data_IF_316251832795
#
_entry.id   IF_316251832795
#
_cell.length_a   1.000
_cell.length_b   1.000
_cell.length_c   1.000
_cell.angle_alpha   90.00
_cell.angle_beta   90.00
_cell.angle_gamma   90.00
#
_symmetry.space_group_name_H-M   'P 1'
#
loop_
_entity.id
_entity.type
_entity.pdbx_description
1 polymer ?
#
# COMPACT_ATOMS: atom_id res chain seq x y z
N UNK A 1 -30.11 -21.84 -52.85
CA UNK A 1 -28.68 -22.08 -52.17
C UNK A 1 -28.45 -21.07 -51.19
N UNK A 2 -28.72 -21.45 -49.76
CA UNK A 2 -28.75 -20.23 -48.87
C UNK A 2 -27.18 -20.68 -48.06
N UNK A 3 -26.50 -19.90 -48.17
CA UNK A 3 -24.64 -19.69 -47.83
C UNK A 3 -24.69 -19.42 -46.14
N UNK A 4 -24.81 -19.88 -44.89
CA UNK A 4 -25.27 -19.42 -43.92
C UNK A 4 -23.37 -19.35 -43.11
N UNK A 5 -23.12 -17.91 -43.25
CA UNK A 5 -22.00 -16.98 -42.70
C UNK A 5 -21.73 -17.23 -41.56
N UNK A 6 -21.20 -18.64 -41.02
CA UNK A 6 -21.47 -18.89 -39.41
C UNK A 6 -20.33 -17.40 -39.22
N UNK A 7 -20.71 -16.56 -37.91
CA UNK A 7 -20.38 -15.50 -37.73
C UNK A 7 -19.23 -16.36 -36.51
N UNK A 8 -18.06 -16.76 -36.03
CA UNK A 8 -17.19 -16.74 -35.12
C UNK A 8 -17.21 -16.19 -34.21
N UNK A 9 -17.90 -15.79 -32.83
CA UNK A 9 -17.75 -14.78 -32.09
C UNK A 9 -16.49 -15.44 -31.37
N UNK A 10 -15.49 -14.66 -31.64
CA UNK A 10 -14.32 -14.89 -30.67
C UNK A 10 -14.24 -13.92 -29.46
N UNK A 11 -14.97 -14.70 -27.86
CA UNK A 11 -14.60 -14.42 -27.13
C UNK A 11 -12.99 -13.93 -26.77
N UNK A 12 -12.63 -13.01 -26.76
CA UNK A 12 -11.47 -12.57 -25.78
C UNK A 12 -12.40 -12.09 -24.64
N UNK A 13 -11.18 -13.24 -24.06
CA UNK A 13 -11.31 -13.26 -22.34
C UNK A 13 -10.57 -12.32 -21.84
N UNK A 14 -11.32 -11.32 -21.28
CA UNK A 14 -10.30 -9.86 -20.55
C UNK A 14 -9.47 -10.88 -19.02
N UNK A 15 -8.60 -11.11 -18.88
CA UNK A 15 -7.83 -11.38 -17.88
C UNK A 15 -7.56 -10.21 -16.83
N UNK A 16 -8.32 -9.98 -16.16
CA UNK A 16 -7.92 -8.97 -15.34
C UNK A 16 -6.86 -9.64 -14.34
N UNK A 17 -5.67 -8.99 -14.53
CA UNK A 17 -4.52 -9.39 -13.58
C UNK A 17 -5.10 -8.65 -11.79
N UNK A 18 -4.96 -9.37 -10.67
CA UNK A 18 -5.49 -8.60 -9.81
C UNK A 18 -4.44 -7.22 -9.30
N UNK A 19 -5.06 -5.99 -9.95
CA UNK A 19 -4.59 -4.71 -9.40
C UNK A 19 -4.25 -5.05 -7.87
N UNK A 20 -2.80 -4.57 -7.26
CA UNK A 20 -3.23 -4.05 -5.88
C UNK A 20 -4.04 -2.98 -6.17
N UNK A 21 -5.36 -3.20 -5.22
CA UNK A 21 -5.88 -2.01 -4.92
C UNK A 21 -5.90 -1.16 -4.50
N UNK A 22 -5.83 0.04 -5.13
CA UNK A 22 -5.75 1.84 -4.80
C UNK A 22 -6.07 1.94 -3.22
N UNK A 23 -5.22 2.17 -2.39
CA UNK A 23 -5.88 2.78 -0.90
C UNK A 23 -6.48 4.29 -1.21
N UNK A 24 -7.15 4.73 0.13
CA UNK A 24 -8.09 5.76 0.09
C UNK A 24 -6.75 6.56 1.18
N UNK A 25 -6.41 7.59 0.75
CA UNK A 25 -5.42 8.97 1.06
C UNK A 25 -6.18 9.23 2.69
N UNK A 26 -7.37 9.60 2.79
CA UNK A 26 -8.36 10.45 3.58
C UNK A 26 -8.48 9.33 4.92
N UNK A 27 -8.95 7.87 4.17
CA UNK A 27 -9.39 7.07 5.42
C UNK A 27 -7.91 6.62 5.96
N UNK A 28 -6.56 6.68 5.51
CA UNK A 28 -5.28 6.06 5.54
C UNK A 28 -5.04 7.12 6.54
N UNK A 29 -5.19 8.66 6.54
CA UNK A 29 -4.96 9.89 7.32
C UNK A 29 -5.53 9.29 9.06
N UNK A 30 -7.06 9.19 8.53
CA UNK A 30 -8.03 8.65 9.89
C UNK A 30 -6.88 7.48 10.56
N UNK A 31 -6.35 6.64 10.24
CA UNK A 31 -5.66 5.17 10.54
C UNK A 31 -3.83 5.39 10.89
N UNK A 32 -3.46 6.72 10.47
CA UNK A 32 -1.84 7.22 10.53
C UNK A 32 -1.77 7.72 11.95
N UNK A 33 -2.66 7.60 13.53
CA UNK A 33 -2.13 8.43 14.38
C UNK A 33 -1.56 7.42 15.25
N UNK A 34 -0.88 5.87 15.19
CA UNK A 34 0.18 5.44 15.62
C UNK A 34 1.29 5.46 14.74
N UNK A 35 1.47 5.86 13.61
CA UNK A 35 2.54 6.20 13.08
C UNK A 35 3.23 7.22 13.26
N UNK A 36 2.05 8.39 13.35
CA UNK A 36 2.80 9.82 13.40
C UNK A 36 3.59 9.70 14.74
N UNK A 37 3.45 9.07 15.65
CA UNK A 37 4.03 8.69 16.92
C UNK A 37 5.70 9.02 16.59
N UNK A 38 6.46 8.13 15.33
CA UNK A 38 7.48 8.18 15.18
C UNK A 38 7.94 8.42 13.97
N UNK A 39 6.91 8.85 13.01
CA UNK A 39 7.10 9.27 11.69
C UNK A 39 6.80 10.81 11.38
N UNK A 40 6.07 11.96 12.18
CA UNK A 40 5.54 12.16 12.00
C UNK A 40 4.51 12.70 11.93
N UNK A 41 3.34 13.94 11.63
CA UNK A 41 1.98 13.91 11.55
C UNK A 41 2.39 14.05 10.33
N UNK A 42 3.02 14.70 9.43
CA UNK A 42 2.94 14.89 8.02
C UNK A 42 4.42 14.14 7.44
N UNK A 43 4.61 13.30 7.95
CA UNK A 43 5.45 11.63 7.64
C UNK A 43 6.68 12.24 7.35
N UNK A 44 7.17 13.40 8.02
CA UNK A 44 8.35 13.83 8.27
C UNK A 44 8.94 13.76 9.64
N UNK A 45 9.99 13.01 9.83
CA UNK A 45 10.76 12.88 11.17
C UNK A 45 11.37 14.35 12.09
N UNK A 46 11.76 15.01 13.28
CA UNK A 46 12.95 15.04 13.77
C UNK A 46 13.77 14.07 14.40
N UNK A 47 13.56 12.88 14.42
CA UNK A 47 14.59 12.03 15.27
C UNK A 47 14.91 11.32 13.87
N UNK A 48 16.58 11.67 13.64
CA UNK A 48 16.74 10.67 12.11
C UNK A 48 16.46 8.90 12.00
N UNK A 49 16.69 8.61 13.76
CA UNK A 49 16.48 7.82 13.37
C UNK A 49 15.16 6.47 12.83
N UNK A 50 13.97 7.29 12.80
CA UNK A 50 13.07 7.10 11.68
C UNK A 50 13.10 7.53 10.34
N UNK A 51 12.67 6.52 9.18
CA UNK A 51 12.70 7.31 8.05
C UNK A 51 11.21 8.29 7.98
N UNK A 52 12.11 8.80 7.06
CA UNK A 52 10.47 9.68 5.87
C UNK A 52 9.25 9.22 5.27
N UNK A 53 8.08 9.23 5.93
CA UNK A 53 7.39 8.74 4.61
C UNK A 53 6.47 9.36 3.66
N UNK A 54 7.06 10.77 4.00
CA UNK A 54 6.04 11.65 3.56
C UNK A 54 6.60 11.70 1.47
N UNK A 55 5.38 11.76 0.90
CA UNK A 55 5.86 11.27 -0.99
C UNK A 55 6.33 10.76 -1.52
N UNK A 56 6.79 8.93 -0.34
CA UNK A 56 7.16 7.88 -1.02
C UNK A 56 6.37 7.19 -1.70
N UNK A 57 6.78 6.61 -2.99
CA UNK A 57 5.84 6.12 -3.45
C UNK A 57 4.91 5.10 -2.91
N UNK A 58 3.56 4.72 -3.20
CA UNK A 58 3.09 4.00 -2.43
C UNK A 58 3.23 2.53 -2.67
N UNK A 59 3.36 1.97 -3.86
CA UNK A 59 3.40 0.60 -4.19
C UNK A 59 4.60 0.19 -3.25
N UNK A 60 5.42 0.75 -2.78
CA UNK A 60 6.71 0.50 -2.46
C UNK A 60 6.34 1.18 -0.82
N UNK A 61 5.71 1.39 -0.53
CA UNK A 61 4.88 1.70 0.96
C UNK A 61 4.01 0.38 1.12
N UNK A 62 3.28 0.17 0.52
CA UNK A 62 2.64 -1.65 0.29
C UNK A 62 3.57 -2.63 0.74
N UNK A 63 4.27 -2.50 -0.20
CA UNK A 63 5.65 -3.72 0.04
C UNK A 63 6.45 -3.89 1.15
N UNK A 64 6.69 -2.85 1.83
CA UNK A 64 7.14 -2.17 2.84
C UNK A 64 6.24 -3.23 3.84
N UNK A 65 5.34 -2.30 4.48
CA UNK A 65 4.14 -2.97 4.97
C UNK A 65 3.86 -4.63 5.01
N UNK A 66 3.71 -4.71 4.27
CA UNK A 66 3.50 -6.29 4.11
C UNK A 66 4.88 -6.80 4.27
N UNK A 67 5.72 -7.05 4.12
CA UNK A 67 7.22 -7.43 4.11
C UNK A 67 7.43 -7.09 6.13
N UNK A 68 6.76 -6.23 6.48
CA UNK A 68 7.02 -6.45 7.82
C UNK A 68 6.09 -7.06 8.37
N UNK A 69 4.57 -7.37 8.03
CA UNK A 69 3.92 -7.81 8.26
C UNK A 69 4.14 -9.37 8.37
N UNK A 70 4.71 -9.63 7.16
CA UNK A 70 4.94 -10.80 6.65
C UNK A 70 6.66 -11.81 7.81
N UNK A 71 6.96 -10.57 8.75
CA UNK A 71 8.00 -10.62 8.83
C UNK A 71 9.42 -10.99 8.23
N UNK A 72 9.21 -10.35 7.00
CA UNK A 72 10.35 -10.61 5.73
C UNK A 72 11.37 -9.64 5.96
N UNK A 73 11.34 -8.90 6.64
CA UNK A 73 12.53 -7.78 7.03
C UNK A 73 12.68 -7.73 8.46
N UNK A 74 13.98 -7.47 8.87
CA UNK A 74 14.85 -7.58 10.21
C UNK A 74 15.58 -5.97 9.81
N UNK A 75 16.28 -6.41 11.03
CA UNK A 75 17.65 -5.09 11.60
C UNK A 75 17.02 -3.99 12.18
N UNK A 76 17.53 -3.19 12.76
CA UNK A 76 17.25 -2.09 13.26
C UNK A 76 16.07 -1.88 14.15
N UNK A 77 15.43 -1.09 13.88
CA UNK A 77 13.80 -0.84 14.25
C UNK A 77 12.76 -1.87 14.31
N UNK A 78 13.27 -2.85 12.76
CA UNK A 78 12.39 -3.40 12.24
C UNK A 78 11.35 -4.59 13.40
N UNK A 79 11.47 -4.50 14.30
CA UNK A 79 10.86 -5.38 15.41
C UNK A 79 9.51 -4.47 15.22
N UNK A 80 9.75 -3.23 16.17
CA UNK A 80 9.06 -2.69 16.23
C UNK A 80 8.04 -2.16 15.06
N UNK A 81 7.97 -2.11 14.34
CA UNK A 81 7.36 -1.65 13.00
C UNK A 81 7.02 -3.65 12.50
N UNK A 82 6.90 -4.35 12.49
CA UNK A 82 6.38 -5.10 12.70
C UNK A 82 5.32 -5.91 13.76
N UNK A 83 5.41 -4.89 14.96
CA UNK A 83 4.43 -5.12 16.27
C UNK A 83 3.33 -3.86 15.49
N UNK A 84 3.43 -2.83 14.96
CA UNK A 84 2.71 -1.95 14.88
C UNK A 84 1.61 -2.11 13.86
N UNK A 85 2.36 -3.38 12.64
CA UNK A 85 1.36 -3.61 11.46
C UNK A 85 1.08 -5.18 11.51
N UNK A 86 0.89 -5.83 12.49
CA UNK A 86 0.63 -6.89 12.70
C UNK A 86 -0.59 -7.22 12.67
N UNK A 87 -1.69 -6.16 12.65
CA UNK A 87 -2.80 -5.98 13.08
C UNK A 87 -3.63 -5.15 11.92
N UNK A 88 -2.93 -4.79 10.92
CA UNK A 88 -3.68 -4.12 9.76
C UNK A 88 -3.99 -5.15 8.80
N UNK A 89 -4.81 -4.65 8.46
CA UNK A 89 -5.48 -5.41 7.18
C UNK A 89 -4.78 -5.23 6.14
N UNK A 90 -5.09 -5.55 4.76
CA UNK A 90 -4.55 -5.39 3.40
C UNK A 90 -5.00 -3.70 3.05
N UNK A 91 -6.33 -3.48 3.67
CA UNK A 91 -6.85 -2.51 3.13
C UNK A 91 -6.54 -1.51 3.82
N UNK A 92 -6.15 -1.33 4.95
CA UNK A 92 -5.19 -0.30 5.76
C UNK A 92 -3.93 -0.33 5.81
N UNK A 93 -3.01 -1.06 4.87
CA UNK A 93 -1.94 -0.91 4.46
C UNK A 93 -1.66 0.22 3.36
N UNK A 94 -2.83 -0.39 2.26
CA UNK A 94 -3.18 0.27 1.40
C UNK A 94 -3.92 1.28 1.84
N UNK A 95 -4.20 2.21 2.59
CA UNK A 95 -4.70 2.93 2.44
C UNK A 95 -4.12 4.30 3.23
N UNK A 96 -3.23 3.78 3.95
CA UNK A 96 -1.65 4.38 4.89
C UNK A 96 -0.82 4.50 3.82
N UNK A 97 -0.35 3.67 2.90
CA UNK A 97 0.61 4.10 1.59
C UNK A 97 -0.14 5.06 0.65
N UNK A 98 -1.10 4.70 0.68
CA UNK A 98 -2.08 6.03 -0.47
C UNK A 98 -1.65 7.30 0.36
N UNK A 99 -2.04 7.33 1.78
CA UNK A 99 -1.81 8.69 2.70
C UNK A 99 -0.60 9.60 2.76
N UNK A 100 0.44 8.47 2.99
CA UNK A 100 1.91 9.30 3.13
C UNK A 100 2.30 9.38 1.86
N UNK A 101 2.17 8.48 0.68
CA UNK A 101 2.72 8.89 -0.92
C UNK A 101 1.69 10.19 -1.09
N UNK A 102 0.90 10.87 -0.59
CA UNK A 102 -0.02 11.70 -0.88
C UNK A 102 0.86 13.18 0.05
N UNK A 103 1.52 12.77 0.75
CA UNK A 103 2.06 14.09 1.56
C UNK A 103 3.13 14.55 0.49
N UNK A 104 3.69 16.02 0.97
CA UNK A 104 4.78 16.17 0.07
C UNK A 104 6.13 16.36 0.61
N UNK A 105 6.98 15.86 -0.05
CA UNK A 105 8.41 15.36 0.52
C UNK A 105 9.05 16.49 1.59
#
# INVERSE_FOLDING_TARGET
MMKFVGITLLATGLFSLPALAAGDAAAGQAKAAACAACHGAQGKVTVPMYPNLAGQNAMYLQHALQAYKKRERNGGQAEVMKAYVSGLSDDDIADLAAFYASLKP
#
